data_IF_279109991363
#
_entry.id   IF_279109991363
#
_cell.length_a   1.000
_cell.length_b   1.000
_cell.length_c   1.000
_cell.angle_alpha   90.00
_cell.angle_beta   90.00
_cell.angle_gamma   90.00
#
_symmetry.space_group_name_H-M   'P 1'
#
loop_
_entity.id
_entity.type
_entity.pdbx_description
1 polymer ?
#
# COMPACT_ATOMS: atom_id res chain seq x y z
N UNK A 1 -6.13 -19.60 0.73
CA UNK A 1 -5.14 -20.44 0.72
C UNK A 1 -3.71 -20.13 1.64
N UNK A 2 -3.36 -18.91 1.90
CA UNK A 2 -1.90 -18.61 2.38
C UNK A 2 -2.25 -18.67 3.62
N UNK A 3 -3.46 -18.44 4.70
CA UNK A 3 -4.06 -18.81 5.72
C UNK A 3 -3.97 -20.10 6.30
N UNK A 4 -4.78 -20.83 5.33
CA UNK A 4 -4.71 -22.51 5.50
C UNK A 4 -3.40 -22.83 5.65
N UNK A 5 -2.31 -22.64 5.26
CA UNK A 5 -1.03 -23.12 5.05
C UNK A 5 -0.53 -22.87 5.90
N UNK A 6 -0.58 -21.45 6.54
CA UNK A 6 0.34 -20.80 7.67
C UNK A 6 -0.60 -21.69 9.08
N UNK A 7 -1.82 -21.88 9.20
CA UNK A 7 -2.32 -22.52 10.44
C UNK A 7 -1.81 -24.02 9.95
N UNK A 8 -1.88 -24.58 9.06
CA UNK A 8 -1.41 -25.98 8.63
C UNK A 8 -0.16 -26.41 9.05
N UNK A 9 1.19 -24.88 9.09
CA UNK A 9 2.09 -25.53 9.09
C UNK A 9 2.60 -24.97 10.72
N UNK A 10 1.59 -23.86 11.46
CA UNK A 10 1.36 -24.05 12.53
C UNK A 10 1.13 -24.85 13.49
N UNK A 11 0.04 -25.85 12.98
CA UNK A 11 -0.07 -27.11 14.01
C UNK A 11 0.83 -27.96 13.44
N UNK A 12 1.42 -28.02 12.65
CA UNK A 12 2.30 -28.96 12.27
C UNK A 12 3.65 -28.84 13.33
N UNK A 13 3.91 -27.60 13.61
CA UNK A 13 5.28 -27.26 14.21
C UNK A 13 4.84 -27.12 15.87
N UNK A 14 4.06 -27.18 16.21
CA UNK A 14 3.19 -27.61 17.58
C UNK A 14 3.07 -28.96 17.79
N UNK A 15 2.14 -29.20 17.46
CA UNK A 15 1.72 -30.86 17.19
C UNK A 15 2.84 -32.26 16.81
N UNK A 16 3.71 -32.15 16.41
CA UNK A 16 4.38 -32.78 15.91
C UNK A 16 5.84 -32.47 16.53
N UNK A 17 6.07 -33.48 17.69
CA UNK A 17 7.38 -33.34 18.74
C UNK A 17 8.56 -33.00 18.20
N UNK A 18 8.61 -32.47 16.88
CA UNK A 18 9.88 -32.46 15.71
C UNK A 18 10.79 -31.29 16.08
N UNK A 19 11.54 -31.00 16.66
CA UNK A 19 12.27 -29.62 16.67
C UNK A 19 12.70 -29.09 15.09
N UNK A 20 12.24 -29.65 14.19
CA UNK A 20 12.39 -29.48 12.61
C UNK A 20 10.97 -28.84 12.37
N UNK A 21 9.80 -29.15 13.01
CA UNK A 21 8.53 -28.76 12.57
C UNK A 21 8.31 -27.22 12.95
N UNK A 22 9.06 -26.85 13.75
CA UNK A 22 9.17 -24.97 14.42
C UNK A 22 9.36 -24.23 13.53
N UNK A 23 10.36 -24.63 13.01
CA UNK A 23 10.77 -23.65 11.38
C UNK A 23 9.96 -23.74 10.31
N UNK A 24 9.68 -24.76 10.12
CA UNK A 24 8.39 -24.44 8.66
C UNK A 24 7.97 -23.56 9.11
N UNK A 25 6.93 -23.21 9.80
CA UNK A 25 6.20 -21.96 10.24
C UNK A 25 6.68 -20.78 9.84
N UNK A 26 7.73 -20.40 10.08
CA UNK A 26 8.99 -19.29 9.89
C UNK A 26 9.49 -19.10 8.15
N UNK A 27 9.23 -20.03 7.18
CA UNK A 27 9.67 -20.40 6.04
C UNK A 27 8.51 -19.85 5.07
N UNK A 28 7.51 -19.61 5.12
CA UNK A 28 6.54 -18.87 4.46
C UNK A 28 6.39 -17.19 4.52
N UNK A 29 6.98 -16.55 5.79
CA UNK A 29 6.60 -15.39 6.01
C UNK A 29 8.27 -15.00 5.20
N UNK A 30 9.37 -15.75 5.55
CA UNK A 30 9.96 -15.52 5.38
C UNK A 30 10.64 -14.90 4.11
N UNK A 31 10.40 -16.33 3.01
CA UNK A 31 10.12 -16.21 1.41
C UNK A 31 9.19 -14.89 0.90
N UNK A 32 8.17 -14.80 1.76
CA UNK A 32 7.30 -13.48 1.18
C UNK A 32 7.92 -12.45 1.59
N UNK A 33 8.57 -12.32 2.82
CA UNK A 33 9.35 -11.14 2.68
C UNK A 33 10.94 -10.82 1.72
N UNK A 34 11.15 -11.70 1.35
CA UNK A 34 12.38 -11.89 0.17
C UNK A 34 11.84 -11.50 -0.78
N UNK A 35 11.02 -11.96 -1.39
CA UNK A 35 10.70 -12.60 -2.45
C UNK A 35 9.52 -10.92 -3.39
N UNK A 36 8.34 -11.06 -2.22
CA UNK A 36 7.05 -9.80 -2.61
C UNK A 36 7.61 -8.55 -1.46
N UNK A 37 7.91 -8.28 -0.60
CA UNK A 37 8.54 -6.99 -0.32
C UNK A 37 9.12 -6.60 -1.13
N UNK A 38 10.71 -6.52 -1.30
CA UNK A 38 11.21 -5.43 -2.20
C UNK A 38 10.52 -4.68 -3.59
N UNK A 39 9.87 -6.16 -4.22
CA UNK A 39 8.89 -5.10 -4.94
C UNK A 39 7.84 -4.12 -4.50
N UNK A 40 7.55 -4.78 -3.62
CA UNK A 40 6.06 -3.47 -2.61
C UNK A 40 6.66 -2.33 -2.05
N UNK A 41 8.31 -2.42 -1.56
CA UNK A 41 8.69 -1.30 -0.92
C UNK A 41 9.59 -0.72 -1.65
N UNK A 42 10.37 -1.51 -2.81
CA UNK A 42 11.41 -0.42 -3.66
C UNK A 42 10.78 -0.08 -4.45
N UNK A 43 9.89 -1.44 -5.41
CA UNK A 43 9.82 -0.84 -6.60
C UNK A 43 9.78 0.82 -7.09
N UNK A 44 10.02 1.61 -7.84
CA UNK A 44 10.17 2.71 -8.42
C UNK A 44 9.40 2.49 -9.46
N UNK A 45 9.06 3.64 -10.00
CA UNK A 45 8.13 3.80 -10.72
C UNK A 45 8.99 3.87 -12.09
N UNK A 46 8.19 3.26 -12.97
CA UNK A 46 8.59 3.03 -14.48
C UNK A 46 8.58 3.93 -15.36
N UNK A 47 7.94 5.60 -15.26
CA UNK A 47 8.70 6.82 -15.13
C UNK A 47 9.24 7.66 -14.55
N UNK A 48 10.13 8.38 -14.71
CA UNK A 48 10.68 9.07 -14.14
C UNK A 48 9.72 10.19 -13.31
N UNK A 49 10.15 10.81 -11.91
CA UNK A 49 9.63 11.77 -11.42
C UNK A 49 9.24 12.76 -11.79
N UNK A 50 10.42 13.28 -12.38
CA UNK A 50 10.45 14.51 -13.21
C UNK A 50 9.57 14.35 -14.86
N UNK A 51 9.19 13.40 -15.03
CA UNK A 51 8.28 13.11 -16.31
C UNK A 51 6.49 13.25 -16.14
N UNK A 52 6.70 12.54 -14.71
CA UNK A 52 5.36 12.47 -14.13
C UNK A 52 4.82 13.71 -13.69
N UNK A 53 5.44 14.35 -12.60
CA UNK A 53 5.17 16.10 -12.79
C UNK A 53 4.92 16.79 -14.07
N UNK A 54 5.65 16.78 -14.85
CA UNK A 54 5.39 17.39 -16.46
C UNK A 54 4.38 16.77 -17.10
N UNK A 55 3.48 15.77 -17.15
CA UNK A 55 2.10 15.21 -17.46
C UNK A 55 1.39 15.84 -16.55
N UNK A 56 1.39 16.07 -15.37
CA UNK A 56 0.46 16.38 -14.23
C UNK A 56 0.69 18.04 -14.15
N UNK A 57 1.75 18.78 -14.33
CA UNK A 57 1.25 20.49 -14.75
C UNK A 57 0.13 20.89 -15.28
N UNK A 58 -0.14 20.49 -16.89
CA UNK A 58 -0.95 21.39 -17.41
C UNK A 58 -2.31 20.59 -16.95
N UNK A 59 -3.01 19.81 -15.72
CA UNK A 59 -4.08 19.40 -15.73
C UNK A 59 -3.98 19.65 -13.83
N UNK A 60 -3.11 19.64 -13.37
CA UNK A 60 -3.40 19.78 -11.81
C UNK A 60 -2.70 21.02 -10.95
N UNK A 61 -3.00 21.96 -10.62
CA UNK A 61 -2.30 23.24 -9.51
C UNK A 61 -1.43 22.33 -8.28
N UNK A 62 -1.22 21.26 -8.22
CA UNK A 62 -1.06 20.80 -6.80
C UNK A 62 0.40 19.46 -7.49
N UNK A 63 0.37 19.80 -8.74
CA UNK A 63 1.18 18.01 -9.71
C UNK A 63 2.63 18.02 -8.39
N UNK A 64 3.62 18.72 -8.34
CA UNK A 64 4.41 18.51 -7.28
C UNK A 64 4.13 17.37 -6.04
N UNK A 65 3.21 17.94 -5.10
CA UNK A 65 2.81 17.07 -4.00
C UNK A 65 2.17 15.98 -4.41
N UNK A 66 1.44 15.90 -5.66
CA UNK A 66 0.70 14.39 -6.25
C UNK A 66 1.83 13.13 -6.85
N UNK A 67 3.11 13.97 -7.27
CA UNK A 67 3.82 13.08 -7.68
C UNK A 67 5.01 12.69 -6.77
N UNK A 68 4.90 13.20 -6.15
CA UNK A 68 5.46 12.70 -4.80
C UNK A 68 4.94 11.61 -4.11
N UNK A 69 3.45 12.12 -4.40
CA UNK A 69 2.32 10.51 -3.31
C UNK A 69 2.85 9.25 -4.64
N UNK A 70 2.36 9.70 -5.57
CA UNK A 70 2.45 8.73 -6.64
C UNK A 70 3.42 7.72 -6.86
N UNK A 71 4.90 8.72 -6.75
CA UNK A 71 5.77 8.07 -6.74
C UNK A 71 6.30 6.88 -5.01
N UNK A 72 5.67 7.72 -4.23
CA UNK A 72 5.74 6.84 -3.03
C UNK A 72 4.65 5.64 -2.97
N UNK A 73 3.55 5.69 -3.60
CA UNK A 73 3.20 4.66 -3.40
C UNK A 73 2.47 4.13 -4.70
N UNK A 74 3.94 3.76 -5.58
CA UNK A 74 3.75 4.00 -7.11
C UNK A 74 3.32 2.43 -7.49
N UNK A 75 3.54 1.04 -6.76
CA UNK A 75 3.04 0.21 -6.76
C UNK A 75 2.15 -0.51 -6.21
N UNK A 76 1.36 0.56 -5.30
CA UNK A 76 -0.45 0.49 -4.69
C UNK A 76 -1.24 0.85 -6.44
N UNK A 77 -0.92 1.91 -7.27
CA UNK A 77 -1.29 2.27 -8.23
C UNK A 77 -1.26 1.82 -9.24
N UNK A 78 -0.11 1.40 -9.58
CA UNK A 78 0.29 0.36 -11.01
C UNK A 78 -0.39 -1.07 -10.91
N UNK A 79 -0.68 -1.78 -9.79
CA UNK A 79 -0.96 -3.16 -9.40
C UNK A 79 -2.33 -3.21 -8.77
N UNK A 80 -3.27 -2.42 -9.11
CA UNK A 80 -4.71 -1.75 -8.30
C UNK A 80 -5.92 -3.38 -7.89
N UNK A 81 -5.42 -3.71 -9.26
CA UNK A 81 -6.65 -5.31 -9.47
C UNK A 81 -5.50 -6.30 -7.90
N UNK A 82 -4.53 -6.29 -7.49
CA UNK A 82 -3.94 -7.17 -6.84
C UNK A 82 -3.59 -6.59 -5.48
N UNK A 83 -3.09 -5.36 -5.09
CA UNK A 83 -2.41 -4.47 -4.15
C UNK A 83 -3.42 -5.11 -2.95
N UNK A 84 -4.68 -4.98 -2.81
CA UNK A 84 -5.87 -5.70 -1.93
C UNK A 84 -4.95 -6.70 -1.74
N UNK A 85 -4.63 -7.98 -2.17
CA UNK A 85 -5.00 -9.30 -2.01
C UNK A 85 -2.91 -9.23 -1.08
N UNK A 86 -2.21 -8.47 -1.76
CA UNK A 86 -0.73 -8.37 -1.42
C UNK A 86 -1.14 -7.75 -0.07
N UNK A 87 -1.38 -7.08 0.30
CA UNK A 87 -2.04 -6.41 1.44
C UNK A 87 -2.42 -7.45 2.53
N UNK A 88 -3.41 -7.75 1.93
CA UNK A 88 -3.83 -8.85 3.36
C UNK A 88 -3.00 -10.28 3.38
N UNK A 89 -2.24 -10.93 2.36
CA UNK A 89 -1.26 -11.76 2.99
C UNK A 89 -0.15 -11.13 3.51
N UNK A 90 0.01 -10.10 3.18
CA UNK A 90 0.97 -9.36 4.33
C UNK A 90 1.15 -8.90 5.35
N UNK A 91 -0.54 -8.92 5.89
CA UNK A 91 -0.74 -8.75 7.08
C UNK A 91 -0.89 -10.08 8.02
N UNK A 92 -1.58 -11.28 7.12
CA UNK A 92 -1.46 -12.88 7.52
C UNK A 92 -0.11 -13.08 8.27
N UNK A 93 0.88 -12.49 7.20
CA UNK A 93 2.49 -13.49 7.57
C UNK A 93 2.87 -12.17 8.28
N UNK A 94 2.85 -11.22 9.12
CA UNK A 94 3.47 -10.51 9.79
C UNK A 94 2.57 -10.90 11.23
N UNK A 95 1.55 -11.04 11.35
CA UNK A 95 1.13 -11.47 12.44
C UNK A 95 1.41 -13.04 13.06
N UNK A 96 1.57 -14.13 11.67
CA UNK A 96 2.70 -15.02 11.93
C UNK A 96 3.70 -14.86 12.21
N UNK A 97 4.28 -13.87 11.85
CA UNK A 97 6.20 -13.86 12.01
C UNK A 97 6.16 -13.21 13.53
N UNK A 98 5.31 -11.97 13.93
CA UNK A 98 5.39 -11.83 15.50
C UNK A 98 4.98 -12.82 16.49
N UNK A 99 4.34 -14.32 16.07
CA UNK A 99 3.80 -14.99 16.97
C UNK A 99 5.30 -15.79 17.43
N UNK A 100 5.60 -16.21 16.10
CA UNK A 100 6.69 -17.14 16.06
C UNK A 100 7.87 -16.11 16.42
N UNK A 101 8.37 -15.04 16.20
CA UNK A 101 8.81 -14.13 17.28
C UNK A 101 8.94 -14.55 18.86
N UNK A 102 7.56 -14.26 19.03
CA UNK A 102 7.54 -14.70 20.77
C UNK A 102 7.44 -16.36 21.05
N UNK A 103 7.30 -17.11 20.31
CA UNK A 103 7.47 -18.73 20.58
C UNK A 103 8.92 -18.89 20.86
N UNK A 104 9.79 -18.45 19.98
CA UNK A 104 11.10 -18.17 19.88
C UNK A 104 11.81 -18.42 21.03
N UNK A 105 11.76 -16.73 21.19
CA UNK A 105 12.32 -15.94 22.96
C UNK A 105 11.59 -16.87 23.70
N UNK A 106 10.26 -17.65 24.12
CA UNK A 106 10.07 -18.39 24.93
C UNK A 106 10.69 -19.68 25.24
N UNK A 107 11.52 -20.10 24.17
CA UNK A 107 12.09 -21.24 24.02
C UNK A 107 13.50 -20.98 23.67
N UNK A 108 14.19 -19.96 24.12
CA UNK A 108 15.81 -19.30 24.43
C UNK A 108 16.22 -19.39 22.90
N UNK A 109 15.03 -19.69 21.73
CA UNK A 109 15.80 -19.42 20.61
C UNK A 109 16.09 -17.87 19.87
N UNK A 110 16.80 -17.15 20.82
CA UNK A 110 16.90 -15.37 20.71
C UNK A 110 17.53 -15.12 19.12
N UNK A 111 18.09 -15.93 18.54
CA UNK A 111 18.58 -15.37 17.21
C UNK A 111 17.16 -15.50 16.08
N UNK A 112 17.05 -16.69 16.33
CA UNK A 112 15.73 -17.42 15.27
C UNK A 112 14.53 -16.38 16.16
N UNK A 113 14.21 -16.35 17.00
CA UNK A 113 13.03 -14.95 17.51
C UNK A 113 13.68 -13.55 17.08
N UNK A 114 14.70 -12.95 17.20
CA UNK A 114 14.82 -11.54 16.22
C UNK A 114 14.78 -11.73 15.19
N UNK A 115 15.38 -12.57 13.89
CA UNK A 115 15.20 -12.74 12.67
C UNK A 115 13.40 -13.02 12.22
N UNK A 116 12.57 -13.57 12.89
CA UNK A 116 11.54 -13.86 12.74
C UNK A 116 10.61 -11.66 13.10
N UNK A 117 11.10 -11.51 13.89
CA UNK A 117 11.03 -9.77 14.46
C UNK A 117 11.29 -8.79 13.35
N UNK A 118 12.43 -8.78 12.63
CA UNK A 118 12.38 -8.62 11.70
C UNK A 118 11.86 -8.68 10.23
N UNK A 119 11.84 -10.12 10.10
CA UNK A 119 10.83 -10.42 9.05
C UNK A 119 9.32 -9.88 9.25
N UNK A 120 8.74 -9.88 10.23
CA UNK A 120 7.32 -9.33 10.51
C UNK A 120 7.55 -7.93 10.38
N UNK A 121 8.33 -7.21 10.82
CA UNK A 121 8.46 -5.64 10.56
C UNK A 121 8.66 -5.33 9.35
N UNK A 122 9.13 -6.10 8.39
CA UNK A 122 9.35 -5.68 6.86
C UNK A 122 8.13 -6.07 6.69
N UNK A 123 7.12 -7.26 6.53
CA UNK A 123 5.96 -7.04 6.13
C UNK A 123 4.81 -6.26 6.93
N UNK A 124 5.27 -6.05 8.03
CA UNK A 124 3.91 -5.04 8.15
C UNK A 124 3.98 -3.78 7.76
N UNK A 125 5.33 -2.78 7.47
CA UNK A 125 5.76 -2.08 6.53
C UNK A 125 5.36 -2.17 5.01
N UNK A 126 5.30 -3.72 4.89
CA UNK A 126 4.50 -3.97 3.02
C UNK A 126 3.39 -3.76 3.50
N UNK A 127 2.60 -4.38 4.09
CA UNK A 127 1.16 -4.39 4.43
C UNK A 127 0.03 -2.74 4.74
N UNK A 128 1.09 -1.74 5.03
CA UNK A 128 0.62 0.01 5.54
C UNK A 128 1.10 0.22 3.66
N UNK A 129 1.94 0.01 3.26
CA UNK A 129 2.20 0.84 1.91
C UNK A 129 1.72 0.25 0.89
N UNK A 130 1.15 -0.90 0.63
CA UNK A 130 0.95 -1.55 -0.54
C UNK A 130 -0.41 -1.40 -1.47
N UNK A 131 -1.55 -0.67 -0.49
CA UNK A 131 -2.54 -0.43 -0.61
C UNK A 131 -3.02 0.93 -0.39
N UNK A 132 -1.77 1.23 0.20
CA UNK A 132 -1.72 3.02 1.02
C UNK A 132 -3.63 4.02 0.25
N UNK A 133 -2.91 4.12 -0.64
CA UNK A 133 -4.02 5.72 -1.34
C UNK A 133 -5.39 4.80 -1.51
N UNK A 134 -5.91 3.49 -2.04
CA UNK A 134 -7.51 3.29 -2.09
C UNK A 134 -7.31 3.19 -0.28
N UNK A 135 -6.51 2.38 0.37
CA UNK A 135 -7.31 2.14 2.32
C UNK A 135 -7.45 3.74 2.78
N UNK A 136 -6.50 4.40 2.40
CA UNK A 136 -6.99 5.79 3.03
C UNK A 136 -8.59 6.30 2.48
N UNK A 137 -8.87 6.68 1.23
CA UNK A 137 -9.85 6.93 0.14
C UNK A 137 -10.71 6.45 0.91
N UNK A 138 -11.14 5.02 1.34
CA UNK A 138 -11.90 4.72 1.84
C UNK A 138 -12.59 4.30 3.09
N UNK A 139 -11.24 5.38 3.95
CA UNK A 139 -11.39 5.60 5.30
C UNK A 139 -12.31 6.81 6.09
N UNK A 140 -13.27 6.84 6.45
CA UNK A 140 -14.42 7.53 7.00
C UNK A 140 -13.27 8.25 7.74
N UNK A 141 -12.46 7.92 8.72
CA UNK A 141 -11.62 8.84 9.75
C UNK A 141 -10.59 9.71 8.89
N UNK A 142 -10.49 9.36 7.68
CA UNK A 142 -9.23 9.75 7.09
C UNK A 142 -10.33 11.61 6.33
N UNK A 143 -11.30 10.99 5.77
CA UNK A 143 -12.17 11.67 5.25
C UNK A 143 -12.58 12.77 5.96
N UNK A 144 -13.25 12.50 7.60
CA UNK A 144 -13.87 13.24 8.09
C UNK A 144 -12.36 14.18 9.09
N UNK A 145 -11.74 14.13 9.12
CA UNK A 145 -10.33 14.58 9.25
C UNK A 145 -10.28 14.35 10.91
N UNK A 146 -10.69 12.85 11.60
CA UNK A 146 -10.44 12.58 12.71
C UNK A 146 -9.01 12.64 13.44
N UNK A 147 -7.99 12.59 11.92
CA UNK A 147 -6.79 12.53 12.47
C UNK A 147 -6.20 13.55 12.20
N UNK A 148 -7.05 14.55 12.38
CA UNK A 148 -6.53 16.17 11.97
C UNK A 148 -6.48 16.18 10.65
N UNK A 149 -5.91 17.67 10.35
CA UNK A 149 -5.60 18.16 9.37
C UNK A 149 -4.43 17.29 7.96
N UNK A 150 -3.65 16.81 8.88
CA UNK A 150 -2.87 15.93 8.01
C UNK A 150 -3.34 14.49 7.40
N UNK A 151 -4.33 13.84 8.29
CA UNK A 151 -5.29 12.86 7.72
C UNK A 151 -5.81 13.15 6.92
N UNK A 152 -6.93 14.65 6.54
CA UNK A 152 -7.93 14.99 5.75
C UNK A 152 -6.38 15.81 4.21
N UNK A 153 -5.45 16.05 4.37
CA UNK A 153 -4.69 15.95 3.24
C UNK A 153 -4.15 14.67 2.86
N UNK A 154 -3.78 13.87 3.23
CA UNK A 154 -3.44 12.74 3.27
C UNK A 154 -4.65 11.67 2.29
N UNK A 155 -6.16 11.89 2.76
CA UNK A 155 -7.49 11.44 2.21
C UNK A 155 -7.28 11.96 0.73
N UNK A 156 -7.12 13.40 0.85
CA UNK A 156 -7.20 14.00 -0.75
C UNK A 156 -6.17 14.19 -1.15
N UNK A 157 -4.77 14.05 -1.06
CA UNK A 157 -3.79 13.37 -2.22
C UNK A 157 -3.91 12.22 -2.55
N UNK A 158 -4.70 11.03 -1.67
CA UNK A 158 -4.86 9.95 -1.93
C UNK A 158 -6.15 9.40 -2.76
N UNK A 159 -7.35 10.64 -3.16
CA UNK A 159 -8.69 10.79 -4.12
C UNK A 159 -7.41 11.04 -5.47
N UNK A 160 -7.04 12.33 -5.22
CA UNK A 160 -6.53 12.93 -6.39
C UNK A 160 -5.59 12.00 -7.17
N UNK A 161 -4.73 11.01 -6.21
CA UNK A 161 -3.51 10.43 -6.79
C UNK A 161 -4.23 8.87 -7.53
N UNK A 162 -5.29 8.93 -7.10
CA UNK A 162 -6.01 7.27 -7.78
C UNK A 162 -6.54 8.61 -9.09
N UNK A 163 -6.76 9.32 -9.75
CA UNK A 163 -7.54 10.14 -10.51
C UNK A 163 -6.42 10.59 -11.94
N UNK A 164 -5.52 10.57 -10.86
CA UNK A 164 -4.60 11.73 -11.94
C UNK A 164 -2.97 10.14 -12.32
N UNK A 165 -4.04 9.03 -11.41
CA UNK A 165 -2.72 7.98 -12.09
C UNK A 165 -3.41 7.32 -13.26
N UNK A 166 -4.76 7.28 -13.79
CA UNK A 166 -5.52 7.11 -14.68
C UNK A 166 -4.92 8.10 -16.05
N UNK A 167 -4.82 9.33 -15.42
CA UNK A 167 -4.27 9.89 -16.55
C UNK A 167 -2.60 9.98 -17.65
N UNK A 168 -2.30 8.95 -16.06
CA UNK A 168 -0.21 8.48 -17.09
C UNK A 168 -1.12 7.33 -17.81
N UNK A 169 -1.61 6.59 -17.68
CA UNK A 169 -2.11 5.36 -18.65
C UNK A 169 -3.39 5.50 -18.79
N UNK A 170 -3.95 6.19 -19.92
CA UNK A 170 -5.17 6.61 -20.15
C UNK A 170 -6.36 5.18 -21.24
N UNK A 171 -4.95 4.04 -21.41
CA UNK A 171 -5.82 2.81 -22.18
C UNK A 171 -5.92 1.69 -21.22
N UNK A 172 -5.39 1.85 -19.87
CA UNK A 172 -5.91 0.67 -18.83
C UNK A 172 -7.38 0.83 -18.15
N UNK A 173 -8.02 0.05 -18.77
CA UNK A 173 -9.46 -0.03 -18.03
C UNK A 173 -9.47 -0.04 -16.74
N UNK A 174 -9.18 -1.07 -16.05
CA UNK A 174 -9.23 -1.38 -15.09
C UNK A 174 -8.64 0.46 -14.10
N UNK A 175 -7.82 0.67 -14.23
CA UNK A 175 -7.41 2.11 -13.71
C UNK A 175 -8.58 3.04 -14.21
N UNK A 176 -8.93 3.23 -15.44
CA UNK A 176 -9.94 4.42 -15.53
C UNK A 176 -11.46 3.87 -14.60
N UNK A 177 -11.76 2.55 -14.59
CA UNK A 177 -12.79 2.39 -13.87
C UNK A 177 -12.41 2.56 -12.29
N UNK A 178 -11.31 2.56 -11.68
CA UNK A 178 -11.28 2.91 -10.68
C UNK A 178 -11.32 4.30 -10.06
N UNK A 179 -10.65 4.95 -11.40
CA UNK A 179 -10.40 6.59 -11.55
C UNK A 179 -12.43 7.52 -11.54
N UNK A 180 -13.03 6.14 -12.22
CA UNK A 180 -14.43 6.77 -12.69
C UNK A 180 -15.44 6.42 -11.25
N UNK A 181 -15.24 5.46 -10.50
CA UNK A 181 -15.60 5.74 -9.13
C UNK A 181 -15.45 6.44 -8.21
N UNK A 182 -13.95 7.12 -8.25
CA UNK A 182 -13.67 8.68 -7.58
C UNK A 182 -14.57 9.55 -7.37
N UNK A 183 -14.33 9.69 -9.13
CA UNK A 183 -15.18 10.49 -9.93
C UNK A 183 -16.33 11.29 -9.18
N UNK A 184 -17.01 10.05 -9.30
CA UNK A 184 -18.49 10.21 -8.65
C UNK A 184 -18.86 10.41 -7.08
N UNK A 185 -17.94 10.40 -5.96
CA UNK A 185 -17.89 10.98 -4.65
C UNK A 185 -18.04 12.75 -4.38
N UNK A 186 -19.22 13.16 -3.91
CA UNK A 186 -19.49 14.13 -4.14
C UNK A 186 -18.15 15.19 -3.42
N UNK A 187 -17.46 14.55 -2.40
CA UNK A 187 -16.61 15.39 -1.61
C UNK A 187 -15.13 15.86 -2.76
N UNK A 188 -15.16 14.36 -3.54
CA UNK A 188 -13.87 14.40 -4.71
C UNK A 188 -14.07 15.66 -5.63
N UNK A 189 -15.29 15.53 -5.85
CA UNK A 189 -16.15 17.38 -7.12
C UNK A 189 -15.06 18.27 -6.15
N UNK A 190 -15.91 18.69 -5.51
CA UNK A 190 -15.14 19.34 -4.73
C UNK A 190 -13.42 20.03 -4.45
N UNK A 191 -12.89 18.77 -4.39
CA UNK A 191 -11.24 18.73 -4.58
C UNK A 191 -11.12 18.90 -6.27
N UNK A 192 -11.75 18.30 -6.92
CA UNK A 192 -11.43 19.35 -8.41
C UNK A 192 -11.56 20.39 -8.75
N UNK A 193 -12.46 21.07 -8.36
CA UNK A 193 -13.01 22.12 -8.52
C UNK A 193 -11.88 22.85 -7.95
N UNK A 194 -11.04 22.47 -6.88
CA UNK A 194 -10.20 23.26 -6.45
C UNK A 194 -8.72 22.86 -6.82
N UNK A 195 -8.57 21.70 -7.38
CA UNK A 195 -6.82 21.76 -7.77
C UNK A 195 -6.79 21.13 -9.12
N UNK A 196 -8.04 20.61 -10.13
CA UNK A 196 -7.99 20.55 -11.15
C UNK A 196 -8.36 21.61 -12.15
N UNK A 197 -7.81 22.13 -13.34
CA UNK A 197 -7.56 22.89 -14.19
C UNK A 197 -9.18 23.17 -14.96
N UNK A 198 -8.98 22.17 -15.88
CA UNK A 198 -10.63 21.59 -16.23
C UNK A 198 -11.79 21.59 -15.34
N UNK A 199 -11.76 21.58 -14.56
CA UNK A 199 -12.71 21.54 -13.43
C UNK A 199 -12.99 22.57 -12.37
N UNK A 200 -12.42 23.76 -12.82
CA UNK A 200 -12.42 24.93 -12.33
C UNK A 200 -11.23 25.62 -11.46
N UNK A 201 -10.20 25.11 -10.83
CA UNK A 201 -9.07 25.34 -10.77
C UNK A 201 -8.35 26.36 -11.03
N UNK A 202 -9.09 27.94 -12.12
CA UNK A 202 -8.83 28.54 -12.23
C UNK A 202 -7.72 29.73 -12.04
N UNK A 203 -6.88 30.02 -11.18
CA UNK A 203 -5.81 30.91 -10.05
C UNK A 203 -4.55 30.35 -10.70
N UNK A 204 -4.07 30.05 -11.80
CA UNK A 204 -2.76 29.40 -12.43
C UNK A 204 -2.62 29.89 -14.29
N UNK A 205 -3.60 29.96 -14.54
CA UNK A 205 -3.43 29.86 -16.09
C UNK A 205 -3.28 31.98 -16.67
N UNK A 206 -2.85 32.47 -15.39
CA UNK A 206 -2.61 34.22 -15.68
C UNK A 206 -1.36 34.22 -15.13
N UNK A 207 -0.34 33.48 -15.54
CA UNK A 207 0.79 34.10 -15.49
C UNK A 207 1.60 34.12 -16.82
#
# INVERSE_FOLDING_TARGET
>A
MLFVVNALAIYASFSLNQALAIYWGAVLPALYALVVAPQALIERSGIPPATITRILVPKWNNAEDLTAYIVKYWMALATSTTSWKKRRDSVILYLTAFFFSAVYIFKELFAAGGLMLAVGYVLYRMSIKVDRPRSVYASSEFKDGSYGDSGRKEWELAAMAIIAFSDLYPDDEPLRESASEVLEDGDVKLLLAKYRYEDGASWAAAS
#
